data_IF_555980330004
#
_entry.id   IF_555980330004
#
_cell.length_a   1.000
_cell.length_b   1.000
_cell.length_c   1.000
_cell.angle_alpha   90.00
_cell.angle_beta   90.00
_cell.angle_gamma   90.00
#
_symmetry.space_group_name_H-M   'P 1'
#
loop_
_entity.id
_entity.type
_entity.pdbx_description
1 polymer ?
#
# COMPACT_ATOMS: atom_id res chain seq x y z
N UNK A 1 10.97 -7.41 6.51
CA UNK A 1 12.14 -6.12 5.72
C UNK A 1 11.94 -6.00 4.63
N UNK A 2 10.42 -4.27 4.40
CA UNK A 2 10.41 -4.18 2.88
C UNK A 2 12.15 -3.48 2.24
N UNK A 3 12.06 -4.32 1.03
CA UNK A 3 12.78 -3.70 -0.20
C UNK A 3 13.04 -1.94 -0.39
N UNK A 4 13.55 -1.55 0.25
CA UNK A 4 14.13 0.44 0.02
C UNK A 4 14.93 0.62 -1.40
N UNK A 5 14.09 1.32 -2.05
CA UNK A 5 15.06 1.62 -3.02
C UNK A 5 15.55 2.61 -2.89
N UNK A 6 16.06 3.48 -2.21
CA UNK A 6 16.78 4.87 -1.67
C UNK A 6 17.02 4.40 -0.21
N UNK A 7 17.80 4.91 0.48
CA UNK A 7 18.23 5.25 1.72
C UNK A 7 19.32 6.37 1.65
N UNK A 8 18.84 7.61 2.09
CA UNK A 8 19.72 8.88 1.99
C UNK A 8 19.47 9.78 3.24
N UNK A 9 20.25 9.78 4.06
CA UNK A 9 20.23 10.25 5.51
C UNK A 9 19.07 9.83 6.27
N UNK A 10 17.82 10.78 6.23
CA UNK A 10 16.28 10.27 7.37
C UNK A 10 15.57 10.08 5.89
N UNK A 11 15.63 10.15 4.60
CA UNK A 11 14.88 9.41 3.46
C UNK A 11 15.04 8.34 2.80
N UNK A 12 13.57 7.51 2.99
CA UNK A 12 13.43 5.97 2.58
C UNK A 12 12.71 6.16 1.90
N UNK A 13 12.81 5.67 0.53
CA UNK A 13 11.72 5.35 -0.56
C UNK A 13 11.20 4.13 -0.53
N UNK A 14 10.42 3.59 -0.89
CA UNK A 14 9.54 2.21 -0.72
C UNK A 14 8.81 2.00 -1.91
N UNK A 15 9.02 1.19 -2.78
CA UNK A 15 8.27 0.70 -4.09
C UNK A 15 6.83 0.38 -3.50
N UNK A 16 6.02 1.01 -3.83
CA UNK A 16 4.59 0.82 -3.47
C UNK A 16 3.97 -0.74 -3.36
N UNK A 17 4.71 -1.39 -4.06
CA UNK A 17 4.99 -2.70 -4.48
C UNK A 17 4.57 -3.60 -3.26
N UNK A 18 5.93 -3.11 -2.15
CA UNK A 18 6.32 -3.51 -1.14
C UNK A 18 5.88 -2.94 -0.33
N UNK A 19 4.62 -2.18 0.14
CA UNK A 19 3.64 -1.59 1.17
C UNK A 19 2.81 -2.47 1.25
N UNK A 20 2.62 -2.84 2.84
CA UNK A 20 1.41 -3.94 3.17
C UNK A 20 0.09 -2.66 3.68
N UNK A 21 0.86 -1.16 4.09
CA UNK A 21 -0.15 -0.53 4.49
C UNK A 21 0.75 0.75 5.25
N UNK A 22 -0.46 1.69 5.55
CA UNK A 22 0.35 3.39 6.50
C UNK A 22 -1.07 3.37 7.29
N UNK A 23 0.25 4.06 8.34
CA UNK A 23 -0.76 4.49 9.42
C UNK A 23 -0.37 5.09 9.62
N UNK A 24 -1.30 6.66 9.64
CA UNK A 24 -1.23 7.98 10.48
C UNK A 24 -1.07 8.06 11.32
N UNK A 25 -0.43 8.36 12.71
CA UNK A 25 -0.24 8.55 13.80
C UNK A 25 -0.27 10.58 14.63
N UNK A 26 -1.40 10.31 15.04
CA UNK A 26 -1.87 11.36 15.61
C UNK A 26 -2.10 11.88 17.38
N UNK A 27 -1.48 12.81 17.93
CA UNK A 27 -1.38 12.88 19.13
C UNK A 27 -2.74 13.17 19.70
N UNK A 28 -3.54 14.38 18.41
CA UNK A 28 -4.83 14.45 19.04
C UNK A 28 -5.60 14.72 17.75
N UNK A 29 -6.55 13.96 17.63
CA UNK A 29 -7.62 13.83 16.60
C UNK A 29 -8.73 14.82 16.48
N UNK A 30 -8.22 16.00 15.73
CA UNK A 30 -9.65 16.59 15.46
C UNK A 30 -10.02 16.49 13.53
N UNK A 31 -11.56 17.34 13.45
CA UNK A 31 -11.91 17.21 12.37
C UNK A 31 -10.93 17.34 11.07
N UNK A 32 -9.94 17.97 10.96
CA UNK A 32 -9.06 18.60 10.37
C UNK A 32 -7.94 17.55 10.19
N UNK A 33 -7.43 17.11 11.67
CA UNK A 33 -6.61 16.23 11.60
C UNK A 33 -6.98 15.17 10.87
N UNK A 34 -8.07 14.62 10.94
CA UNK A 34 -8.58 13.44 10.30
C UNK A 34 -9.22 13.50 8.76
N UNK A 35 -9.47 14.79 8.22
CA UNK A 35 -9.47 14.94 6.97
C UNK A 35 -7.83 14.77 6.36
N UNK A 36 -6.82 15.14 6.78
CA UNK A 36 -5.75 15.35 6.41
C UNK A 36 -4.97 14.26 6.36
N UNK A 37 -5.43 12.97 7.32
CA UNK A 37 -4.97 11.72 7.37
C UNK A 37 -5.64 10.85 6.34
N UNK A 38 -6.57 11.13 6.18
CA UNK A 38 -7.64 10.61 5.00
C UNK A 38 -6.79 11.17 3.62
N UNK A 39 -6.84 12.31 3.22
CA UNK A 39 -6.04 12.59 1.86
C UNK A 39 -4.82 12.43 2.06
N UNK A 40 -3.75 11.58 2.75
CA UNK A 40 -2.81 11.11 3.06
C UNK A 40 -2.69 10.01 3.13
N UNK A 41 -3.60 8.84 3.42
CA UNK A 41 -4.11 7.50 3.13
C UNK A 41 -4.48 7.41 1.55
N UNK A 42 -5.47 8.29 0.65
CA UNK A 42 -6.26 8.06 -0.35
C UNK A 42 -4.51 8.85 -1.32
N UNK A 43 -3.52 9.29 -0.83
CA UNK A 43 -2.09 9.65 -1.60
C UNK A 43 -1.71 8.10 -2.25
N UNK A 44 -1.45 7.63 -0.85
CA UNK A 44 -0.35 6.43 -0.81
C UNK A 44 -1.26 5.71 -1.55
N UNK A 45 -3.19 5.41 -1.45
CA UNK A 45 -3.47 4.57 -1.93
C UNK A 45 -3.64 4.66 -3.46
N UNK A 46 -3.48 5.73 -4.06
CA UNK A 46 -3.45 6.14 -5.34
C UNK A 46 -2.34 5.66 -6.35
N UNK A 47 -1.18 5.72 -5.48
CA UNK A 47 0.35 5.08 -6.32
C UNK A 47 0.05 3.94 -6.68
N UNK A 48 -0.75 3.17 -5.88
CA UNK A 48 -1.05 1.70 -6.14
C UNK A 48 -1.89 1.23 -7.40
N UNK A 49 -0.95 1.05 -8.81
CA UNK A 49 -1.64 0.70 -9.89
C UNK A 49 -2.74 -0.46 -9.90
N UNK A 50 -3.74 -0.45 -10.46
CA UNK A 50 -5.04 -1.24 -10.95
C UNK A 50 -4.42 -2.30 -11.80
N UNK A 51 -4.13 -3.03 -11.42
CA UNK A 51 -3.16 -4.17 -12.25
C UNK A 51 -3.39 -5.38 -11.59
N UNK A 52 -3.48 -6.58 -12.85
CA UNK A 52 -3.27 -7.97 -11.91
C UNK A 52 -1.78 -8.35 -12.26
N UNK A 53 -1.70 -9.04 -10.69
CA UNK A 53 -0.39 -10.26 -10.30
C UNK A 53 -0.28 -11.08 -10.84
N UNK A 54 0.38 -12.00 -11.43
CA UNK A 54 0.66 -13.54 -11.36
C UNK A 54 2.16 -13.88 -10.63
N UNK A 55 1.29 -14.50 -8.99
CA UNK A 55 2.24 -15.22 -8.39
C UNK A 55 2.11 -16.48 -8.87
N UNK A 56 3.38 -17.04 -9.22
CA UNK A 56 4.23 -18.45 -9.99
C UNK A 56 4.50 -19.23 -8.33
N UNK A 57 3.91 -20.10 -7.96
CA UNK A 57 3.84 -21.08 -6.78
C UNK A 57 5.04 -22.14 -7.23
N UNK A 58 4.61 -22.92 -8.55
CA UNK A 58 5.54 -24.00 -8.64
C UNK A 58 5.12 -23.96 -10.57
N UNK A 59 6.04 -24.43 -11.06
CA UNK A 59 5.71 -25.02 -12.72
C UNK A 59 4.55 -25.08 -13.08
N UNK A 60 3.70 -25.63 -12.04
CA UNK A 60 2.74 -25.73 -12.53
C UNK A 60 0.89 -25.22 -11.67
N UNK A 61 1.37 -24.57 -10.90
CA UNK A 61 0.14 -23.62 -10.19
C UNK A 61 0.78 -21.96 -10.54
N UNK A 62 -0.14 -21.44 -10.98
CA UNK A 62 0.23 -20.01 -10.97
C UNK A 62 -1.65 -19.37 -10.62
N UNK A 63 -1.19 -17.92 -9.77
CA UNK A 63 -2.43 -17.37 -9.41
C UNK A 63 -2.29 -16.02 -9.86
N UNK A 64 -3.41 -15.40 -10.58
CA UNK A 64 -3.68 -14.05 -10.87
C UNK A 64 -4.79 -13.60 -10.06
N UNK A 65 -4.42 -12.29 -9.39
CA UNK A 65 -5.17 -11.74 -8.64
C UNK A 65 -5.02 -10.19 -8.70
N UNK A 66 -6.14 -9.51 -8.59
CA UNK A 66 -6.01 -8.04 -8.79
C UNK A 66 -5.10 -7.70 -7.45
N UNK A 67 -3.55 -6.43 -7.61
CA UNK A 67 -3.29 -5.98 -6.74
C UNK A 67 -4.33 -5.56 -5.59
N UNK A 68 -3.76 -5.84 -4.45
CA UNK A 68 -4.13 -4.97 -3.64
C UNK A 68 -4.01 -3.87 -3.33
N UNK A 69 -4.93 -2.80 -2.94
CA UNK A 69 -4.17 -1.15 -2.72
C UNK A 69 -3.47 -1.76 -0.96
N UNK A 70 -2.74 -0.73 -0.20
CA UNK A 70 -2.39 -0.76 1.46
C UNK A 70 -3.43 -0.58 1.85
N UNK A 71 -3.17 -0.97 2.91
CA UNK A 71 -4.44 -0.79 3.84
C UNK A 71 -4.07 0.45 4.39
N UNK A 72 -5.14 1.43 4.89
CA UNK A 72 -4.58 2.78 5.58
C UNK A 72 -5.44 2.58 7.10
N UNK A 73 -4.69 3.18 8.14
CA UNK A 73 -5.15 3.06 9.02
C UNK A 73 -4.70 4.88 10.02
N UNK A 74 -6.29 5.39 10.48
CA UNK A 74 -5.87 6.88 11.46
C UNK A 74 -5.74 6.26 13.22
N UNK A 75 -4.57 6.14 13.37
CA UNK A 75 -4.22 6.10 15.13
C UNK A 75 -4.17 6.98 15.74
N UNK A 76 -5.03 7.37 17.00
CA UNK A 76 -5.11 8.91 18.03
C UNK A 76 -4.87 8.22 19.13
N UNK A 77 -3.95 8.87 19.56
CA UNK A 77 -3.70 9.00 21.27
C UNK A 77 -5.08 9.41 21.91
N UNK A 78 -5.77 10.35 21.09
CA UNK A 78 -6.40 11.30 22.35
C UNK A 78 -7.35 11.98 21.15
N UNK A 79 -8.92 12.17 21.45
CA UNK A 79 -9.54 12.93 20.71
C UNK A 79 -9.12 14.27 21.31
N UNK A 80 -9.88 15.39 20.21
CA UNK A 80 -9.29 16.34 20.42
C UNK A 80 -10.79 17.39 21.60
N UNK A 81 -11.14 18.29 20.85
CA UNK A 81 -12.79 19.09 21.71
C UNK A 81 -13.90 18.57 20.42
N UNK A 82 -14.03 16.58 20.45
CA UNK A 82 -14.76 16.54 19.77
C UNK A 82 -15.25 15.06 20.38
N UNK A 83 -16.29 14.59 19.72
CA UNK A 83 -16.36 13.02 20.13
C UNK A 83 -16.52 12.30 19.24
N UNK A 84 -16.46 10.45 19.26
CA UNK A 84 -16.46 9.80 18.37
C UNK A 84 -17.46 10.20 16.90
N UNK A 85 -18.75 10.55 17.74
CA UNK A 85 -19.86 10.67 16.69
C UNK A 85 -19.69 11.67 15.88
N UNK A 86 -18.91 12.94 16.43
CA UNK A 86 -18.46 13.90 15.12
C UNK A 86 -17.60 13.42 14.50
N UNK A 87 -16.69 12.46 14.82
CA UNK A 87 -15.34 12.57 13.81
C UNK A 87 -16.31 11.15 12.60
N UNK A 88 -17.15 10.38 13.49
CA UNK A 88 -17.87 9.57 12.36
C UNK A 88 -18.71 10.37 11.30
N UNK A 89 -19.33 11.06 11.75
CA UNK A 89 -19.53 12.14 10.71
C UNK A 89 -19.52 12.65 9.65
N UNK A 90 -17.89 13.16 10.34
CA UNK A 90 -17.25 13.54 9.41
C UNK A 90 -16.38 12.64 8.28
N UNK A 91 -16.16 11.35 8.68
CA UNK A 91 -15.05 10.34 7.89
C UNK A 91 -16.50 10.47 6.99
N UNK A 92 -17.75 9.73 7.08
CA UNK A 92 -18.90 10.01 5.99
C UNK A 92 -18.90 11.12 5.34
N UNK A 93 -18.99 12.26 5.48
CA UNK A 93 -19.20 13.45 4.56
C UNK A 93 -17.92 13.33 3.62
N UNK A 94 -16.58 13.37 4.06
CA UNK A 94 -15.54 12.24 3.45
C UNK A 94 -15.74 11.28 2.47
N UNK A 95 -16.07 10.23 2.66
CA UNK A 95 -16.52 8.91 2.25
C UNK A 95 -17.52 9.09 1.11
N UNK A 96 -18.58 10.10 1.13
CA UNK A 96 -19.65 10.18 0.21
C UNK A 96 -18.59 10.48 -1.48
N UNK A 97 -17.80 11.76 -0.86
CA UNK A 97 -16.61 12.73 -1.96
C UNK A 97 -16.03 11.30 -2.19
N UNK A 98 -15.31 10.33 -2.09
CA UNK A 98 -14.40 9.66 -2.39
C UNK A 98 -14.76 8.31 -2.57
N UNK A 99 -13.92 7.44 -3.47
CA UNK A 99 -14.51 6.18 -3.88
C UNK A 99 -13.81 4.98 -2.67
N UNK A 100 -15.08 4.00 -2.35
CA UNK A 100 -14.31 3.28 -1.70
C UNK A 100 -13.06 2.81 -1.44
N UNK A 101 -12.20 2.86 -2.92
CA UNK A 101 -10.81 2.29 -2.99
C UNK A 101 -9.60 2.76 -1.98
N UNK A 102 -10.40 4.14 -1.60
CA UNK A 102 -9.66 5.17 -0.84
C UNK A 102 -9.38 5.31 0.43
N UNK A 103 -11.16 4.45 0.67
CA UNK A 103 -11.09 4.76 2.26
C UNK A 103 -10.41 4.02 2.94
N UNK A 104 -10.41 4.69 4.52
CA UNK A 104 -9.18 3.98 5.50
C UNK A 104 -10.30 2.82 5.98
N UNK A 105 -9.16 1.90 5.79
CA UNK A 105 -9.57 0.59 6.77
C UNK A 105 -10.00 0.32 8.27
N UNK A 106 -9.79 1.30 8.26
CA UNK A 106 -9.65 1.69 10.54
C UNK A 106 -9.60 3.43 10.83
N UNK A 107 -10.25 3.65 11.53
CA UNK A 107 -10.10 4.76 12.45
C UNK A 107 -9.84 5.00 13.99
N UNK A 108 -8.75 5.09 14.76
CA UNK A 108 -8.67 4.61 16.27
C UNK A 108 -8.32 5.48 16.94
N UNK A 109 -9.14 5.67 17.73
CA UNK A 109 -8.75 6.59 19.15
C UNK A 109 -8.52 5.75 20.79
N UNK A 110 -7.28 5.78 20.81
CA UNK A 110 -7.20 5.62 22.68
C UNK A 110 -7.97 5.48 23.41
N UNK A 111 -8.27 4.73 24.12
CA UNK A 111 -9.49 5.10 25.31
C UNK A 111 -10.60 5.59 25.10
N UNK A 112 -10.74 5.54 23.93
CA UNK A 112 -12.41 6.52 23.44
C UNK A 112 -12.86 5.05 22.20
N UNK A 113 -12.41 4.44 21.35
CA UNK A 113 -13.17 3.32 20.13
C UNK A 113 -12.32 3.46 18.51
N UNK A 114 -13.06 3.19 17.79
CA UNK A 114 -12.77 2.35 16.63
C UNK A 114 -14.15 3.29 15.78
N UNK A 115 -13.51 3.73 15.14
CA UNK A 115 -14.90 3.78 13.43
C UNK A 115 -14.22 2.63 12.47
N UNK A 116 -15.01 1.83 11.63
CA UNK A 116 -15.06 1.26 11.27
C UNK A 116 -16.20 0.86 9.82
N UNK A 117 -16.18 0.14 8.94
CA UNK A 117 -16.69 0.00 7.82
C UNK A 117 -17.67 -1.48 8.08
N UNK A 118 -18.63 -1.31 7.65
CA UNK A 118 -19.89 -2.59 7.45
C UNK A 118 -20.39 -2.85 6.06
N UNK A 119 -20.97 -4.06 5.54
CA UNK A 119 -21.22 -4.39 4.59
C UNK A 119 -22.35 -5.65 4.37
N UNK A 120 -22.96 -6.19 3.57
CA UNK A 120 -23.80 -6.98 3.95
C UNK A 120 -23.13 -7.99 3.61
N UNK A 121 -23.56 -9.39 4.95
CA UNK A 121 -23.30 -10.35 4.82
C UNK A 121 -21.97 -10.39 6.09
N UNK A 122 -21.15 -8.71 6.28
CA UNK A 122 -20.28 -9.21 7.18
C UNK A 122 -20.73 -9.45 8.40
N UNK A 123 -19.48 -10.44 8.78
CA UNK A 123 -19.79 -10.81 10.24
C UNK A 123 -19.01 -10.14 11.15
N UNK A 124 -19.34 -8.92 11.81
CA UNK A 124 -18.54 -8.17 13.11
C UNK A 124 -17.35 -7.98 13.30
N UNK A 125 -16.42 -8.31 11.96
CA UNK A 125 -14.89 -8.40 11.58
C UNK A 125 -14.59 -6.94 11.10
N UNK A 126 -14.02 -6.08 11.52
CA UNK A 126 -13.23 -4.94 11.35
C UNK A 126 -12.31 -5.31 10.13
N UNK A 127 -12.56 -6.21 9.60
CA UNK A 127 -11.02 -6.69 8.52
C UNK A 127 -11.97 -6.60 7.24
N UNK A 128 -12.44 -5.70 6.41
CA UNK A 128 -11.99 -5.59 5.20
C UNK A 128 -10.75 -5.30 4.56
N UNK A 129 -10.39 -6.85 4.14
CA UNK A 129 -9.36 -6.77 2.75
C UNK A 129 -10.00 -5.92 1.99
N UNK A 130 -9.45 -5.17 1.02
CA UNK A 130 -9.46 -4.15 0.18
C UNK A 130 -10.81 -4.72 -1.10
N UNK A 131 -10.66 -5.87 -1.01
CA UNK A 131 -12.38 -6.50 -1.76
C UNK A 131 -13.33 -6.40 -0.80
N UNK A 132 -13.25 -6.95 0.67
CA UNK A 132 -14.34 -6.41 1.06
C UNK A 132 -14.78 -5.01 0.90
N UNK A 133 -13.47 -4.00 1.51
CA UNK A 133 -14.19 -2.39 1.23
C UNK A 133 -15.11 -2.10 -0.11
N UNK A 134 -14.49 -2.80 -1.04
CA UNK A 134 -15.62 -2.92 -1.95
C UNK A 134 -16.95 -3.05 -1.84
N UNK A 135 -17.64 -3.89 -0.83
CA UNK A 135 -19.07 -4.44 -0.58
C UNK A 135 -19.56 -3.56 0.53
N UNK A 136 -18.53 -2.31 1.25
CA UNK A 136 -18.91 -1.18 2.62
C UNK A 136 -20.50 -0.62 1.98
N UNK A 137 -21.24 -0.92 2.98
CA UNK A 137 -22.27 -0.09 2.51
C UNK A 137 -22.11 1.20 3.70
N UNK A 138 -21.21 1.63 4.55
CA UNK A 138 -21.57 2.35 5.36
C UNK A 138 -20.69 2.52 6.50
N UNK A 139 -20.79 3.17 7.36
CA UNK A 139 -19.34 3.53 8.26
C UNK A 139 -19.88 3.35 10.01
N UNK A 140 -19.68 3.03 11.27
CA UNK A 140 -19.93 2.70 12.15
C UNK A 140 -18.97 3.23 13.07
N UNK A 141 -19.26 3.12 14.44
CA UNK A 141 -18.19 3.37 15.83
C UNK A 141 -18.54 2.63 16.62
N UNK A 142 -17.19 1.82 17.35
CA UNK A 142 -17.83 1.01 18.42
C UNK A 142 -16.64 1.18 20.06
N UNK A 143 -17.64 1.37 21.07
CA UNK A 143 -16.91 2.56 22.32
C UNK A 143 -16.15 1.24 23.10
N UNK A 144 -14.81 1.23 22.52
CA UNK A 144 -14.42 0.22 23.24
C UNK A 144 -13.67 0.48 24.59
N UNK A 145 -13.02 1.58 24.70
CA UNK A 145 -12.23 2.49 25.91
C UNK A 145 -11.26 1.58 25.98
N UNK A 146 -11.01 0.74 26.94
CA UNK A 146 -9.64 0.12 27.60
C UNK A 146 -9.51 -0.90 26.52
N UNK A 147 -10.26 -1.54 25.97
CA UNK A 147 -9.81 -2.68 24.81
C UNK A 147 -9.89 -2.19 23.69
N UNK A 148 -9.54 -1.01 23.42
CA UNK A 148 -9.45 -0.29 21.99
C UNK A 148 -8.00 -0.71 21.15
N UNK A 149 -6.74 -0.64 22.08
CA UNK A 149 -5.71 -1.13 21.59
C UNK A 149 -5.65 -2.60 21.27
N UNK A 150 -6.35 -3.27 21.75
CA UNK A 150 -6.20 -4.79 21.95
C UNK A 150 -6.48 -5.42 20.44
N UNK A 151 -8.09 -4.33 20.12
CA UNK A 151 -8.75 -4.35 19.14
C UNK A 151 -8.14 -3.95 17.69
N UNK A 152 -7.47 -2.59 18.00
CA UNK A 152 -6.76 -2.05 17.16
C UNK A 152 -5.47 -3.29 16.40
N UNK A 153 -4.39 -3.72 17.26
CA UNK A 153 -3.51 -4.83 17.41
C UNK A 153 -4.18 -6.16 16.72
N UNK A 154 -5.08 -6.88 16.80
CA UNK A 154 -5.38 -7.54 16.59
C UNK A 154 -6.04 -7.57 14.89
N UNK A 155 -6.39 -6.43 14.84
CA UNK A 155 -7.05 -6.01 13.50
C UNK A 155 -6.26 -5.62 12.34
N UNK A 156 -5.17 -5.07 13.18
CA UNK A 156 -3.65 -5.17 12.41
C UNK A 156 -2.73 -6.12 11.85
N UNK A 157 -2.85 -7.41 13.02
CA UNK A 157 -2.27 -8.42 12.59
C UNK A 157 -3.18 -9.80 11.34
N UNK A 158 -4.71 -9.09 11.58
CA UNK A 158 -5.30 -9.52 10.39
C UNK A 158 -5.24 -8.86 9.25
N UNK A 159 -5.22 -7.95 9.19
CA UNK A 159 -4.99 -6.59 7.99
C UNK A 159 -3.66 -6.94 7.38
N UNK A 160 -2.48 -7.42 7.80
CA UNK A 160 -1.07 -7.83 7.88
C UNK A 160 -0.92 -9.51 7.18
N UNK A 161 -1.85 -10.32 7.66
CA UNK A 161 -1.64 -11.59 7.46
C UNK A 161 -2.75 -11.78 6.01
N UNK A 162 -4.05 -10.93 6.15
CA UNK A 162 -4.96 -11.07 4.23
C UNK A 162 -4.16 -9.98 3.20
N UNK A 163 -3.19 -9.61 3.44
CA UNK A 163 -2.33 -8.70 2.67
C UNK A 163 -1.39 -10.01 2.13
N UNK A 164 -1.36 -9.73 0.59
CA UNK A 164 -0.52 -10.49 -0.86
C UNK A 164 0.33 -9.70 -1.23
N UNK A 165 1.40 -9.38 -0.96
CA UNK A 165 2.19 -8.39 -1.85
C UNK A 165 2.74 -9.09 -3.11
N UNK A 166 2.78 -8.69 -4.06
CA UNK A 166 2.96 -8.75 -5.33
C UNK A 166 4.44 -8.82 -5.58
N UNK A 167 5.09 -8.84 -7.04
CA UNK A 167 6.40 -8.70 -7.50
C UNK A 167 6.87 -7.43 -7.47
N UNK A 168 7.76 -6.76 -7.00
CA UNK A 168 8.04 -5.25 -7.28
C UNK A 168 8.32 -5.02 -8.96
N UNK A 169 7.90 -4.03 -9.59
CA UNK A 169 8.09 -3.69 -11.14
C UNK A 169 8.89 -2.71 -10.73
N UNK A 170 10.12 -2.61 -10.83
CA UNK A 170 11.60 -1.79 -10.75
C UNK A 170 11.19 -0.93 -12.05
N UNK A 171 10.91 -1.99 -13.35
CA UNK A 171 11.21 -0.72 -14.78
C UNK A 171 10.12 0.34 -14.32
N UNK A 172 9.24 0.68 -13.37
CA UNK A 172 8.14 2.09 -13.17
C UNK A 172 8.95 2.97 -12.48
N UNK A 173 9.81 2.55 -11.63
CA UNK A 173 10.16 4.04 -11.07
C UNK A 173 11.29 4.27 -11.85
N UNK A 174 12.34 4.28 -13.01
CA UNK A 174 12.81 4.64 -14.08
C UNK A 174 12.26 5.09 -15.30
N UNK A 175 12.27 6.22 -15.45
CA UNK A 175 11.97 6.92 -16.05
C UNK A 175 12.60 6.57 -17.44
N UNK A 176 12.58 5.95 -19.24
CA UNK A 176 13.15 5.62 -20.04
C UNK A 176 13.70 7.13 -20.39
N UNK A 177 12.87 8.13 -20.52
CA UNK A 177 13.05 9.11 -21.07
C UNK A 177 14.23 10.32 -20.10
N UNK A 178 14.58 9.61 -18.86
CA UNK A 178 15.89 10.03 -17.90
C UNK A 178 16.78 9.24 -17.86
N UNK A 179 16.81 8.23 -18.33
CA UNK A 179 18.01 7.80 -19.20
C UNK A 179 19.16 8.09 -19.72
N UNK A 180 20.31 8.71 -19.14
CA UNK A 180 21.81 9.51 -19.15
C UNK A 180 22.08 8.20 -20.30
N UNK A 181 21.93 8.55 -21.28
CA UNK A 181 22.72 7.62 -22.65
C UNK A 181 22.30 6.25 -22.82
N UNK A 182 22.10 6.08 -24.13
CA UNK A 182 22.04 4.72 -24.73
C UNK A 182 23.05 3.76 -24.90
N UNK A 183 22.53 2.55 -24.11
CA UNK A 183 23.41 1.52 -24.42
C UNK A 183 23.46 0.30 -25.30
N UNK A 184 24.46 0.65 -26.14
CA UNK A 184 24.78 -0.55 -27.60
C UNK A 184 25.48 -1.61 -27.66
N UNK A 185 25.32 -2.40 -27.95
CA UNK A 185 25.97 -4.20 -27.78
C UNK A 185 26.51 -3.65 -29.25
N UNK A 186 27.93 -3.50 -29.14
CA UNK A 186 28.89 -2.76 -30.05
C UNK A 186 29.33 -4.32 -30.93
N UNK A 187 29.90 -5.38 -29.81
CA UNK A 187 30.59 -6.23 -30.22
C UNK A 187 29.78 -7.84 -29.44
N UNK A 188 29.49 -8.57 -30.63
CA UNK A 188 29.10 -9.92 -29.95
C UNK A 188 30.07 -10.88 -30.56
N UNK A 189 30.71 -11.46 -29.91
CA UNK A 189 31.71 -12.58 -30.19
C UNK A 189 31.35 -13.78 -29.52
N UNK A 190 30.79 -14.32 -30.55
CA UNK A 190 30.56 -16.32 -29.76
C UNK A 190 32.14 -16.84 -29.55
N UNK A 191 32.03 -17.10 -28.44
CA UNK A 191 33.22 -18.06 -28.18
C UNK A 191 32.32 -19.66 -27.67
N UNK A 192 33.26 -19.99 -28.58
CA UNK A 192 33.07 -21.29 -28.76
C UNK A 192 34.55 -22.28 -28.27
N UNK A 193 33.82 -22.58 -27.03
CA UNK A 193 34.51 -23.90 -26.12
C UNK A 193 34.91 -24.89 -27.21
N UNK A 194 35.59 -25.92 -26.99
CA UNK A 194 35.92 -27.22 -27.89
C UNK A 194 34.96 -27.66 -26.66
N UNK A 195 33.57 -28.44 -27.27
CA UNK A 195 33.00 -29.16 -26.44
C UNK A 195 31.51 -29.10 -25.63
N UNK A 196 31.39 -27.82 -25.24
CA UNK A 196 29.71 -27.48 -24.73
C UNK A 196 29.65 -26.39 -24.05
N UNK A 197 28.01 -25.55 -24.44
CA UNK A 197 27.22 -24.64 -24.51
C UNK A 197 28.29 -23.45 -25.31
N UNK A 198 27.58 -22.82 -26.09
CA UNK A 198 28.06 -21.58 -26.78
C UNK A 198 28.19 -20.45 -25.85
N UNK A 199 29.17 -19.79 -24.91
CA UNK A 199 29.17 -18.46 -24.33
C UNK A 199 29.27 -16.91 -24.91
N UNK A 200 28.07 -16.38 -24.83
CA UNK A 200 28.00 -14.84 -25.59
C UNK A 200 28.76 -14.49 -24.54
N UNK A 201 29.52 -13.09 -25.38
CA UNK A 201 30.40 -12.28 -24.53
C UNK A 201 30.04 -10.67 -24.83
N UNK A 202 29.28 -9.77 -24.37
CA UNK A 202 28.64 -8.81 -24.49
C UNK A 202 29.63 -7.38 -23.92
N UNK A 203 30.15 -6.32 -24.89
CA UNK A 203 30.74 -4.89 -24.42
C UNK A 203 29.61 -4.15 -24.62
N UNK A 204 29.16 -3.29 -23.35
CA UNK A 204 28.33 -2.62 -23.50
C UNK A 204 29.58 -1.17 -23.58
N UNK A 205 29.00 -0.04 -24.44
CA UNK A 205 29.41 0.93 -24.36
C UNK A 205 28.61 1.85 -24.10
N UNK A 206 28.53 2.81 -23.06
CA UNK A 206 27.54 4.11 -22.91
C UNK A 206 27.95 4.95 -23.96
N UNK A 207 26.86 5.56 -24.66
CA UNK A 207 27.06 6.87 -25.56
C UNK A 207 26.51 7.77 -24.67
N UNK A 208 27.23 8.38 -24.40
CA UNK A 208 26.87 9.86 -24.18
C UNK A 208 26.50 10.74 -25.21
N UNK A 209 24.92 11.11 -25.38
CA UNK A 209 24.51 11.81 -26.44
C UNK A 209 24.65 13.05 -25.49
N UNK A 210 25.82 13.60 -26.43
CA UNK A 210 26.05 15.06 -26.46
C UNK A 210 25.36 15.84 -27.03
N UNK A 211 24.43 16.56 -27.05
CA UNK A 211 24.02 17.94 -27.65
C UNK A 211 24.04 19.17 -27.08
#
# INVERSE_FOLDING_TARGET
>A
DGMSLVYDNDVQIYPIESIFGVIEVKSKLSKTELIKSLENIKSVKSLCPNESVTKITNSLISMTYQRPKPFGVVFAYALSNNSLESLLENLREWERENSKEYWPNLVVVLGEGILYHYGEGMRNSSLFTNEEMKKAIGSSYLAYRRDTLFHFYSTLIDLCSGTSLGPVNLKRYFDPAEQIGEYVVKNHDRITRQGENSLYRFSLEFIDNVV
#
